data_IF_731644334187
#
_entry.id   IF_731644334187
#
_cell.length_a   1.000
_cell.length_b   1.000
_cell.length_c   1.000
_cell.angle_alpha   90.00
_cell.angle_beta   90.00
_cell.angle_gamma   90.00
#
_symmetry.space_group_name_H-M   'P 1'
#
loop_
_entity.id
_entity.type
_entity.pdbx_description
1 polymer ?
#
# COMPACT_ATOMS: atom_id res chain seq x y z
N UNK A 1 0.42 12.49 -12.94
CA UNK A 1 1.09 12.77 -11.69
C UNK A 1 1.51 11.51 -11.45
N UNK A 2 2.74 11.24 -11.94
CA UNK A 2 3.46 9.92 -12.41
C UNK A 2 3.77 9.31 -10.92
N UNK A 3 3.61 7.60 -11.03
CA UNK A 3 3.94 7.36 -9.49
C UNK A 3 4.76 7.25 -8.39
N UNK A 4 5.66 7.96 -8.82
CA UNK A 4 6.72 9.03 -8.09
C UNK A 4 6.38 9.68 -6.94
N UNK A 5 5.17 10.99 -7.59
CA UNK A 5 5.05 12.26 -6.80
C UNK A 5 4.07 11.45 -5.50
N UNK A 6 3.37 10.09 -5.67
CA UNK A 6 2.50 9.61 -4.64
C UNK A 6 3.52 9.02 -3.45
N UNK A 7 4.56 8.15 -3.87
CA UNK A 7 5.31 7.57 -3.02
C UNK A 7 6.21 8.89 -2.14
N UNK A 8 6.73 9.78 -2.81
CA UNK A 8 7.35 10.93 -1.65
C UNK A 8 6.09 11.18 -1.01
N UNK A 9 4.87 11.75 -1.49
CA UNK A 9 3.86 12.04 -0.44
C UNK A 9 3.61 10.98 0.85
N UNK A 10 3.64 9.83 0.26
CA UNK A 10 3.52 8.88 1.32
C UNK A 10 4.88 8.72 2.19
N UNK A 11 6.42 8.82 1.81
CA UNK A 11 7.17 8.99 2.30
C UNK A 11 7.56 10.04 3.56
N UNK A 12 6.73 11.07 3.24
CA UNK A 12 6.46 12.28 3.71
C UNK A 12 5.40 12.33 5.25
N UNK A 13 4.53 11.21 4.96
CA UNK A 13 3.70 10.92 6.08
C UNK A 13 4.56 9.93 7.37
N UNK A 14 4.74 8.74 6.30
CA UNK A 14 5.10 7.50 7.19
C UNK A 14 6.53 7.44 7.31
N UNK A 15 7.79 8.43 7.04
CA UNK A 15 9.29 8.44 6.73
C UNK A 15 9.33 7.80 5.90
N UNK A 16 10.85 7.61 5.01
CA UNK A 16 10.95 7.00 4.42
C UNK A 16 11.34 5.49 4.47
N UNK A 17 12.09 5.07 6.01
CA UNK A 17 11.98 3.99 6.20
C UNK A 17 11.19 3.15 6.19
N UNK A 18 9.58 3.32 5.95
CA UNK A 18 8.14 2.83 6.28
C UNK A 18 7.95 2.83 4.94
N UNK A 19 8.21 3.20 4.12
CA UNK A 19 8.01 2.66 2.81
C UNK A 19 9.07 1.60 1.80
N UNK A 20 7.80 0.67 0.96
CA UNK A 20 9.06 -0.11 0.34
C UNK A 20 8.40 0.00 -0.72
N UNK A 21 9.15 0.73 -2.12
CA UNK A 21 9.12 0.67 -3.25
C UNK A 21 9.93 0.21 -4.43
N UNK A 22 10.85 -0.63 -3.90
CA UNK A 22 11.75 -1.56 -4.76
C UNK A 22 10.66 -2.54 -5.42
N UNK A 23 10.66 -2.96 -6.71
CA UNK A 23 9.78 -3.93 -7.04
C UNK A 23 10.15 -5.52 -6.11
N UNK A 24 10.99 -6.25 -6.10
CA UNK A 24 11.14 -7.37 -5.71
C UNK A 24 10.39 -7.09 -3.98
N UNK A 25 10.36 -6.01 -3.30
CA UNK A 25 9.37 -5.91 -2.23
C UNK A 25 7.90 -5.65 -2.40
N UNK A 26 7.59 -5.31 -3.34
CA UNK A 26 6.20 -5.19 -3.90
C UNK A 26 5.74 -6.25 -4.12
N UNK A 27 6.46 -6.80 -5.04
CA UNK A 27 6.12 -8.73 -5.51
C UNK A 27 5.70 -9.76 -3.99
N UNK A 28 6.35 -9.40 -3.21
CA UNK A 28 6.11 -9.88 -1.56
C UNK A 28 4.68 -9.63 -1.16
N UNK A 29 3.71 -9.19 -1.61
CA UNK A 29 2.51 -8.70 -1.68
C UNK A 29 1.78 -8.53 -2.44
N UNK A 30 2.01 -9.06 -3.65
CA UNK A 30 1.29 -9.99 -4.55
C UNK A 30 0.22 -10.87 -4.70
N UNK A 31 1.24 -11.71 -3.76
CA UNK A 31 0.84 -12.80 -3.43
C UNK A 31 -0.23 -12.66 -1.95
N UNK A 32 -1.44 -13.73 -1.95
CA UNK A 32 -1.90 -14.04 -0.43
C UNK A 32 -2.17 -15.08 -0.76
N UNK A 33 -2.39 -16.10 0.64
CA UNK A 33 -3.03 -17.38 0.51
C UNK A 33 -3.73 -17.91 -0.60
N UNK A 34 -4.38 -17.12 -1.51
CA UNK A 34 -4.98 -17.70 -2.63
C UNK A 34 -4.51 -18.01 -3.60
N UNK A 35 -5.33 -18.67 -4.70
CA UNK A 35 -4.90 -19.15 -6.11
C UNK A 35 -4.76 -17.73 -6.72
N UNK A 36 -5.03 -16.52 -6.65
CA UNK A 36 -5.94 -15.60 -7.42
C UNK A 36 -4.41 -14.65 -7.17
N UNK A 37 -3.90 -14.28 -8.36
CA UNK A 37 -2.61 -13.31 -8.32
C UNK A 37 -3.56 -11.86 -8.30
N UNK A 38 -2.94 -11.13 -7.23
CA UNK A 38 -3.57 -9.51 -7.07
C UNK A 38 -2.84 -8.45 -8.17
N UNK A 39 -2.93 -7.79 -8.29
CA UNK A 39 -2.45 -6.30 -8.62
C UNK A 39 -1.03 -6.04 -7.93
N UNK A 40 0.27 -5.37 -8.83
CA UNK A 40 1.21 -5.29 -8.12
C UNK A 40 0.69 -3.86 -7.41
N UNK A 41 1.08 -3.49 -6.04
CA UNK A 41 1.11 -2.82 -5.60
C UNK A 41 1.98 -1.61 -5.88
N UNK A 42 1.48 -0.04 -5.91
CA UNK A 42 2.41 1.04 -6.45
C UNK A 42 3.26 1.13 -5.13
N UNK A 43 3.30 1.18 -3.93
CA UNK A 43 3.81 1.34 -2.93
C UNK A 43 3.61 0.28 -1.53
N UNK A 44 4.22 -0.02 -0.30
CA UNK A 44 3.63 -0.63 0.67
C UNK A 44 4.16 0.03 2.21
N UNK A 45 3.21 0.52 2.31
CA UNK A 45 3.33 1.48 3.99
C UNK A 45 3.03 0.83 5.24
N UNK A 46 3.99 1.36 6.02
CA UNK A 46 4.42 0.11 7.57
C UNK A 46 3.95 1.73 8.45
N UNK A 47 2.85 1.89 8.53
CA UNK A 47 2.67 3.34 9.42
C UNK A 47 3.24 2.10 11.21
N UNK A 48 3.61 3.29 11.79
CA UNK A 48 3.99 3.54 12.91
C UNK A 48 3.22 3.70 14.41
N UNK A 49 2.07 4.48 14.20
CA UNK A 49 1.28 4.96 14.65
C UNK A 49 -0.46 5.35 13.86
N UNK A 50 -1.05 4.92 14.79
CA UNK A 50 -2.00 5.28 14.58
C UNK A 50 -2.80 6.68 13.77
N UNK A 51 -1.79 8.13 14.57
CA UNK A 51 -2.13 8.90 13.81
C UNK A 51 -1.64 9.22 12.13
N UNK A 52 -0.56 8.50 11.75
CA UNK A 52 -0.17 8.00 10.31
C UNK A 52 -1.02 7.29 9.85
N UNK A 53 -1.75 6.41 10.61
CA UNK A 53 -3.16 5.90 9.32
C UNK A 53 -4.17 6.80 9.01
N UNK A 54 -4.39 7.63 9.82
CA UNK A 54 -5.41 8.44 9.63
C UNK A 54 -5.47 9.31 8.73
N UNK A 55 -3.50 9.54 8.53
CA UNK A 55 -3.48 10.55 7.29
C UNK A 55 -3.30 9.96 5.75
N UNK A 56 -3.01 8.81 6.17
CA UNK A 56 -3.03 8.19 4.76
C UNK A 56 -4.27 7.69 4.12
N UNK A 57 -5.32 7.50 4.98
CA UNK A 57 -6.68 7.45 4.64
C UNK A 57 -6.98 8.97 4.38
N UNK A 58 -6.48 9.92 4.30
CA UNK A 58 -6.85 10.95 3.96
C UNK A 58 -6.62 11.35 2.93
N UNK A 59 -5.34 10.76 3.08
CA UNK A 59 -4.46 10.95 2.14
C UNK A 59 -5.42 10.25 0.70
N UNK A 60 -5.48 9.19 0.79
CA UNK A 60 -5.89 8.37 -0.09
C UNK A 60 -7.28 8.41 -0.82
N UNK A 61 -8.08 9.53 0.03
CA UNK A 61 -9.97 10.05 0.15
C UNK A 61 -9.64 10.67 -0.86
N UNK A 62 -7.81 11.73 -1.20
CA UNK A 62 -8.01 13.34 -1.55
C UNK A 62 -7.01 12.81 -2.77
N UNK A 63 -6.71 11.41 -3.28
CA UNK A 63 -5.97 11.33 -4.30
C UNK A 63 -7.28 10.20 -5.13
N UNK A 64 -7.36 9.51 -4.45
CA UNK A 64 -8.73 8.35 -5.04
C UNK A 64 -8.03 7.33 -5.46
N UNK A 65 -6.60 6.98 -4.77
CA UNK A 65 -5.95 6.00 -4.64
C UNK A 65 -6.58 4.74 -3.64
N UNK A 66 -6.99 3.69 -4.26
CA UNK A 66 -7.66 2.57 -3.40
C UNK A 66 -6.38 2.27 -2.90
N UNK A 67 -6.23 1.62 -1.43
CA UNK A 67 -5.55 0.99 -0.88
C UNK A 67 -5.76 -0.22 0.11
N UNK A 68 -4.99 -1.48 0.33
CA UNK A 68 -5.41 -2.46 1.02
C UNK A 68 -4.79 -3.14 2.17
N UNK A 69 -5.51 -3.27 3.58
CA UNK A 69 -4.44 -3.98 4.55
C UNK A 69 -3.43 -4.97 3.68
N UNK A 70 -2.42 -4.82 4.86
CA UNK A 70 -1.58 -6.10 4.18
C UNK A 70 -1.93 -7.04 5.14
N UNK A 71 -2.49 -7.93 4.77
CA UNK A 71 -2.16 -9.16 5.63
C UNK A 71 -1.54 -10.40 5.30
N UNK A 72 -0.52 -10.81 5.98
CA UNK A 72 0.24 -12.00 5.47
C UNK A 72 -0.75 -12.90 5.51
N UNK A 73 -1.92 -13.58 6.18
CA UNK A 73 -3.35 -14.57 5.51
C UNK A 73 -4.64 -14.12 5.28
N UNK A 74 -4.30 -13.75 4.21
CA UNK A 74 -5.45 -13.27 3.40
C UNK A 74 -6.33 -14.80 2.87
N UNK A 75 -7.21 -15.12 2.45
CA UNK A 75 -7.75 -16.41 2.75
C UNK A 75 -9.46 -16.47 1.46
N UNK A 76 -9.60 -14.99 1.15
CA UNK A 76 -9.96 -14.38 -0.34
C UNK A 76 -9.72 -13.15 -0.54
N UNK A 77 -9.59 -13.37 -2.07
CA UNK A 77 -9.35 -12.43 -2.74
C UNK A 77 -10.52 -11.17 -2.89
N UNK A 78 -10.01 -9.90 -2.87
CA UNK A 78 -10.52 -8.35 -2.78
C UNK A 78 -11.37 -8.84 -4.55
N UNK A 79 -12.19 -9.25 -5.16
CA UNK A 79 -12.45 -8.21 -6.24
C UNK A 79 -12.77 -6.96 -5.86
N UNK A 80 -11.84 -5.73 -6.80
CA UNK A 80 -12.59 -4.58 -6.70
C UNK A 80 -13.55 -5.03 -7.90
N UNK A 81 -14.30 -4.43 -7.65
CA UNK A 81 -16.08 -4.26 -8.36
C UNK A 81 -16.14 -2.60 -8.20
#
# INVERSE_FOLDING_TARGET
MESKGKIEELKSIVGEGNVLDSVPAMLTYVRDATPLRGAVPLAVVRPSSTGEVQEIVKWANKTKTPFIRGVAARVYGVLYR
#
